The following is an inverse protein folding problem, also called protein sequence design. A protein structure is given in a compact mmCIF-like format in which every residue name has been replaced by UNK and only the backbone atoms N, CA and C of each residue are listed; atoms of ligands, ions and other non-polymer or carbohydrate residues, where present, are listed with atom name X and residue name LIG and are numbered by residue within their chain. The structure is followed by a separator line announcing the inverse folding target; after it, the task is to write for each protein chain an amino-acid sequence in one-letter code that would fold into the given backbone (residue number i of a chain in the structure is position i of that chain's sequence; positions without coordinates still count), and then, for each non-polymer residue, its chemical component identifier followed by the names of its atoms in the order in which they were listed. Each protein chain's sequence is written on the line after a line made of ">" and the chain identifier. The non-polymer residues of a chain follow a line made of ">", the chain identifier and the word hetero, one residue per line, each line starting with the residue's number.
data_IF_701844775475
#
_entry.id   IF_701844775475
#
_cell.length_a   1.000
_cell.length_b   1.000
_cell.length_c   1.000
_cell.angle_alpha   90.00
_cell.angle_beta   90.00
_cell.angle_gamma   90.00
#
_symmetry.space_group_name_H-M   'P 1'
#
loop_
_entity.id
_entity.type
_entity.pdbx_description
1 polymer ?
#
# COMPACT_ATOMS: atom_id res chain seq x y z
N UNK A 1 25.88 7.72 -34.59
CA UNK A 1 26.14 8.03 -33.09
C UNK A 1 24.77 9.07 -33.60
N UNK A 2 23.60 8.50 -32.92
CA UNK A 2 22.55 9.82 -33.47
C UNK A 2 22.23 10.66 -32.05
N UNK A 3 22.63 11.86 -32.33
CA UNK A 3 22.00 13.12 -30.95
C UNK A 3 21.39 13.42 -31.24
N UNK A 4 20.32 12.43 -29.63
CA UNK A 4 18.64 13.12 -29.70
C UNK A 4 19.02 13.91 -29.05
N UNK A 5 18.46 15.55 -29.84
CA UNK A 5 18.46 16.56 -29.25
C UNK A 5 16.98 17.10 -28.72
N UNK A 6 17.06 16.70 -27.70
CA UNK A 6 15.58 17.09 -27.10
C UNK A 6 15.25 18.54 -27.10
N UNK A 7 14.56 19.15 -27.89
CA UNK A 7 14.38 20.71 -27.53
C UNK A 7 13.18 20.70 -26.87
N UNK A 8 13.41 21.01 -25.83
CA UNK A 8 11.98 22.01 -25.07
C UNK A 8 11.42 22.68 -25.38
N UNK A 9 10.56 22.61 -25.91
CA UNK A 9 9.62 23.71 -26.25
C UNK A 9 8.80 24.17 -25.15
N UNK A 10 9.17 25.11 -24.91
CA UNK A 10 8.62 26.07 -23.46
C UNK A 10 7.34 26.63 -23.84
N UNK A 11 7.26 26.50 -24.35
CA UNK A 11 5.11 27.26 -24.66
C UNK A 11 4.57 27.51 -23.14
N UNK A 12 5.25 29.28 -23.27
CA UNK A 12 4.52 30.02 -22.03
C UNK A 12 2.81 30.37 -21.85
N UNK A 13 2.37 30.22 -20.95
CA UNK A 13 1.19 30.59 -20.09
C UNK A 13 1.09 29.85 -19.02
N UNK A 14 1.28 30.73 -17.98
CA UNK A 14 0.58 30.82 -16.66
C UNK A 14 0.49 28.94 -16.20
N UNK A 15 1.81 28.44 -15.48
CA UNK A 15 1.72 27.35 -14.98
C UNK A 15 2.50 26.74 -14.25
N UNK A 16 4.03 27.38 -14.63
CA UNK A 16 5.59 27.20 -14.54
C UNK A 16 5.96 26.52 -13.01
N UNK A 17 5.09 26.71 -11.65
CA UNK A 17 5.82 26.70 -10.26
C UNK A 17 5.19 25.06 -9.83
N UNK A 18 4.25 24.42 -10.66
CA UNK A 18 4.19 22.68 -10.51
C UNK A 18 4.39 21.78 -10.98
N UNK A 19 5.09 21.99 -12.33
CA UNK A 19 5.69 20.67 -13.51
C UNK A 19 7.04 20.65 -12.49
N UNK A 20 7.85 21.74 -12.15
CA UNK A 20 9.10 21.16 -11.62
C UNK A 20 9.03 20.15 -10.27
N UNK A 21 7.92 19.98 -9.50
CA UNK A 21 7.58 19.06 -8.06
C UNK A 21 7.40 17.51 -8.64
N UNK A 22 7.42 17.78 -9.42
CA UNK A 22 7.02 15.74 -10.28
C UNK A 22 7.90 15.39 -11.09
N UNK A 23 9.39 15.51 -11.05
CA UNK A 23 9.99 15.41 -11.90
C UNK A 23 11.44 14.27 -11.91
N UNK A 24 11.23 13.14 -11.96
CA UNK A 24 12.45 12.25 -11.48
C UNK A 24 12.84 11.73 -12.29
N UNK A 25 14.73 11.50 -12.22
CA UNK A 25 15.52 10.65 -13.48
C UNK A 25 15.24 9.11 -13.03
N UNK A 26 14.84 8.39 -13.72
CA UNK A 26 15.83 6.84 -13.58
C UNK A 26 16.98 6.30 -14.22
N UNK A 27 17.73 5.64 -13.62
CA UNK A 27 18.72 5.28 -14.13
C UNK A 27 19.20 4.66 -15.63
N UNK A 28 18.32 5.10 -16.51
CA UNK A 28 17.78 4.14 -17.72
C UNK A 28 17.37 5.55 -18.63
N UNK A 29 17.91 6.66 -18.51
CA UNK A 29 16.97 7.77 -19.08
C UNK A 29 15.32 7.93 -18.99
N UNK A 30 14.77 7.69 -18.18
CA UNK A 30 13.24 7.64 -18.18
C UNK A 30 12.87 9.01 -17.02
N UNK A 31 12.18 9.53 -17.77
CA UNK A 31 11.52 10.58 -17.11
C UNK A 31 9.70 10.80 -16.95
N UNK A 32 9.64 10.86 -15.70
CA UNK A 32 7.79 11.27 -16.03
C UNK A 32 7.91 12.32 -15.19
N UNK A 33 5.80 13.21 -15.42
CA UNK A 33 6.11 14.33 -15.18
C UNK A 33 4.09 14.59 -15.36
N UNK A 34 3.90 15.35 -14.15
CA UNK A 34 2.38 15.36 -14.21
C UNK A 34 1.88 16.18 -15.10
N UNK A 35 1.26 15.97 -15.99
CA UNK A 35 1.05 16.82 -17.18
C UNK A 35 -0.46 17.69 -16.51
N UNK A 36 -1.21 16.99 -15.80
CA UNK A 36 -2.57 17.54 -14.91
C UNK A 36 -2.43 16.40 -13.72
N UNK A 37 -3.40 17.12 -12.56
CA UNK A 37 -3.31 16.20 -11.18
C UNK A 37 -3.98 14.66 -11.34
N UNK A 38 -4.26 14.72 -12.60
CA UNK A 38 -5.12 13.52 -12.89
C UNK A 38 -4.54 12.42 -13.96
N UNK A 39 -2.96 13.28 -14.67
CA UNK A 39 -2.83 12.46 -15.98
C UNK A 39 -1.09 12.69 -15.89
N UNK A 40 -0.25 11.55 -15.93
CA UNK A 40 0.70 10.99 -15.53
C UNK A 40 1.70 11.19 -16.88
N UNK A 41 2.79 11.67 -17.43
CA UNK A 41 2.72 11.52 -18.91
C UNK A 41 4.31 11.00 -18.25
N UNK A 42 4.67 9.90 -19.36
CA UNK A 42 5.86 9.30 -19.32
C UNK A 42 7.12 9.38 -20.84
N UNK A 43 8.36 9.86 -20.35
CA UNK A 43 9.25 10.30 -21.62
C UNK A 43 10.43 9.22 -21.41
N UNK A 44 10.93 8.82 -22.12
CA UNK A 44 12.55 7.85 -22.41
C UNK A 44 13.62 8.34 -23.65
N UNK A 45 14.78 8.62 -22.72
CA UNK A 45 15.86 8.82 -23.91
C UNK A 45 16.73 7.68 -23.90
N UNK A 46 15.93 6.97 -24.06
CA UNK A 46 16.87 5.43 -24.68
C UNK A 46 16.43 5.16 -25.59
N UNK A 47 16.99 4.66 -26.76
CA UNK A 47 16.44 3.32 -27.97
C UNK A 47 16.31 1.91 -28.13
N UNK A 48 17.17 1.63 -27.23
CA UNK A 48 16.87 -0.13 -26.72
C UNK A 48 15.56 -0.30 -25.60
N UNK A 49 15.40 1.15 -25.07
CA UNK A 49 14.17 0.76 -24.08
C UNK A 49 12.92 1.11 -25.22
N UNK A 50 13.29 1.68 -25.80
CA UNK A 50 11.83 1.86 -26.68
C UNK A 50 11.06 0.54 -27.27
N UNK A 51 11.74 -0.67 -27.64
CA UNK A 51 11.72 -1.57 -28.10
C UNK A 51 10.79 -2.37 -27.24
N UNK A 52 10.79 -2.52 -26.11
CA UNK A 52 10.86 -3.14 -24.75
C UNK A 52 9.72 -2.17 -24.14
N UNK A 53 9.57 -1.24 -24.50
CA UNK A 53 8.51 -0.43 -23.78
C UNK A 53 6.92 -0.72 -24.00
N UNK A 54 6.35 -1.56 -24.72
CA UNK A 54 5.14 -2.26 -24.58
C UNK A 54 5.09 -3.45 -24.30
N UNK A 55 6.09 -4.51 -23.66
CA UNK A 55 5.86 -4.87 -22.82
C UNK A 55 6.31 -4.59 -21.39
N UNK A 56 6.28 -3.49 -20.79
CA UNK A 56 6.37 -3.06 -19.79
C UNK A 56 5.36 -1.84 -19.49
N UNK A 57 4.79 -1.82 -19.96
CA UNK A 57 3.06 -0.93 -19.83
C UNK A 57 2.62 -1.94 -19.15
N UNK A 58 2.05 -1.99 -18.17
CA UNK A 58 1.33 -2.14 -17.10
C UNK A 58 -0.05 -1.69 -17.29
N UNK A 59 -1.43 -2.45 -17.32
CA UNK A 59 -2.62 -2.12 -16.98
C UNK A 59 -2.70 -1.64 -15.85
N UNK A 60 -3.09 -0.45 -15.40
CA UNK A 60 -2.83 0.59 -14.21
C UNK A 60 -4.00 0.31 -13.62
N UNK A 61 -5.53 -0.17 -13.86
CA UNK A 61 -6.78 -0.93 -13.87
C UNK A 61 -7.13 -2.20 -13.95
N UNK A 62 -7.11 -2.82 -13.23
CA UNK A 62 -7.82 -4.28 -13.09
C UNK A 62 -9.33 -4.31 -12.99
N UNK A 63 -9.90 -4.13 -14.13
CA UNK A 63 -11.25 -4.53 -14.32
C UNK A 63 -11.92 -5.83 -13.29
N UNK A 64 -12.37 -4.74 -12.29
CA UNK A 64 -12.94 -5.74 -11.07
C UNK A 64 -14.41 -5.52 -11.36
N UNK A 65 -15.15 -7.06 -11.11
CA UNK A 65 -16.65 -7.00 -11.16
C UNK A 65 -17.27 -6.08 -10.22
N UNK A 66 -18.37 -5.06 -9.98
CA UNK A 66 -19.18 -4.21 -9.12
C UNK A 66 -19.43 -5.38 -8.26
N UNK A 67 -18.76 -5.18 -6.72
CA UNK A 67 -19.50 -6.26 -5.45
C UNK A 67 -20.56 -6.18 -5.64
N UNK A 68 -21.56 -7.09 -5.24
CA UNK A 68 -23.14 -7.28 -4.99
C UNK A 68 -23.28 -6.26 -3.99
N UNK A 69 -24.32 -5.70 -4.18
CA UNK A 69 -24.92 -4.14 -2.91
C UNK A 69 -25.74 -4.95 -1.87
N UNK A 70 -24.67 -4.52 -1.01
CA UNK A 70 -24.85 -5.17 0.72
C UNK A 70 -26.38 -5.23 0.51
N UNK A 71 -26.85 -6.58 0.73
CA UNK A 71 -28.48 -6.63 1.29
C UNK A 71 -28.89 -5.80 2.24
N UNK A 72 -29.83 -4.95 1.53
CA UNK A 72 -30.36 -4.20 3.19
C UNK A 72 -30.59 -4.80 4.74
N UNK A 73 -30.80 -5.89 4.50
CA UNK A 73 -30.87 -6.48 6.08
C UNK A 73 -29.41 -6.24 6.79
N UNK A 74 -28.47 -5.91 6.70
CA UNK A 74 -27.04 -5.25 7.27
C UNK A 74 -27.04 -4.35 8.15
N UNK A 75 -28.11 -2.81 7.39
CA UNK A 75 -28.14 -1.57 8.24
C UNK A 75 -29.33 -1.85 9.12
N UNK A 76 -30.56 -2.19 8.12
CA UNK A 76 -31.28 -2.60 9.22
C UNK A 76 -31.73 -3.34 10.75
N UNK A 77 -30.49 -4.20 11.09
CA UNK A 77 -29.67 -4.80 11.91
C UNK A 77 -29.13 -3.89 12.94
N UNK A 78 -28.09 -2.87 12.46
CA UNK A 78 -27.53 -2.09 13.06
C UNK A 78 -27.95 -0.91 13.53
N UNK A 79 -28.13 0.03 12.52
CA UNK A 79 -29.11 1.16 13.28
C UNK A 79 -30.61 1.33 12.55
N UNK A 80 -31.21 0.56 12.11
CA UNK A 80 -32.52 0.14 11.68
C UNK A 80 -33.34 -0.20 13.04
N UNK A 81 -33.39 0.41 14.19
CA UNK A 81 -34.05 0.25 15.72
C UNK A 81 -35.83 0.84 14.85
N UNK A 82 -36.02 0.71 13.99
CA UNK A 82 -37.58 1.51 13.68
C UNK A 82 -38.44 0.60 14.58
N UNK A 83 -39.31 1.13 15.45
CA UNK A 83 -40.06 1.02 16.36
C UNK A 83 -41.32 -0.05 15.74
N UNK A 84 -41.43 -1.35 15.65
CA UNK A 84 -42.57 -2.31 15.26
C UNK A 84 -43.60 -1.69 16.60
N UNK A 85 -44.74 -1.70 16.67
CA UNK A 85 -45.84 -1.82 17.39
C UNK A 85 -45.52 -3.63 17.89
N UNK A 86 -45.18 -3.93 19.00
CA UNK A 86 -44.65 -4.99 19.39
C UNK A 86 -46.53 -5.27 19.68
N UNK A 87 -47.12 -6.12 19.01
CA UNK A 87 -47.93 -6.61 19.64
C UNK A 87 -48.35 -8.02 20.65
N UNK A 88 -48.82 -7.26 22.19
CA UNK A 88 -49.07 -7.45 22.82
C UNK A 88 -49.13 -9.27 23.53
N UNK A 89 -50.06 -9.37 22.39
CA UNK A 89 -50.31 -10.68 22.46
C UNK A 89 -49.88 -11.66 22.18
N UNK A 90 -49.09 -11.17 20.78
CA UNK A 90 -47.79 -12.30 19.97
C UNK A 90 -46.73 -12.50 21.11
N UNK A 91 -46.09 -11.41 22.09
CA UNK A 91 -45.15 -11.37 22.58
C UNK A 91 -45.46 -12.34 24.21
N UNK A 92 -46.52 -12.57 24.45
CA UNK A 92 -47.31 -13.01 26.50
C UNK A 92 -48.84 -13.58 26.12
N UNK A 93 -49.09 -13.85 24.87
CA UNK A 93 -50.54 -14.52 24.15
C UNK A 93 -49.96 -15.89 24.24
N UNK A 94 -51.50 -17.05 24.47
CA UNK A 94 -51.78 -17.86 24.55
C UNK A 94 -50.95 -19.09 23.17
N UNK A 95 -50.74 -18.02 22.05
CA UNK A 95 -49.65 -18.83 21.09
C UNK A 95 -48.30 -18.44 21.24
N UNK A 96 -47.55 -17.90 22.04
CA UNK A 96 -46.66 -17.21 22.20
C UNK A 96 -45.13 -18.59 22.80
N UNK A 97 -45.16 -19.65 22.76
CA UNK A 97 -44.94 -20.50 22.43
C UNK A 97 -44.62 -21.46 24.17
N UNK A 98 -44.68 -22.76 24.49
CA UNK A 98 -44.69 -23.05 25.85
C UNK A 98 -43.34 -23.32 26.15
N UNK A 99 -42.70 -22.14 27.26
CA UNK A 99 -41.32 -22.13 27.73
C UNK A 99 -40.43 -23.19 27.65
N UNK A 100 -39.61 -23.37 26.97
CA UNK A 100 -38.33 -24.56 26.37
C UNK A 100 -38.57 -25.29 28.46
N UNK A 101 -38.52 -26.06 28.41
CA UNK A 101 -37.87 -27.04 29.83
C UNK A 101 -36.61 -27.87 29.58
N UNK A 102 -36.04 -27.55 28.78
CA UNK A 102 -34.62 -27.26 29.10
C UNK A 102 -33.99 -26.73 29.31
N UNK A 103 -34.03 -26.34 30.75
CA UNK A 103 -32.86 -25.51 31.63
C UNK A 103 -31.45 -26.32 30.79
N UNK A 104 -30.56 -25.38 30.78
CA UNK A 104 -29.20 -25.28 30.65
C UNK A 104 -28.53 -26.67 31.02
N UNK A 105 -28.46 -28.10 30.82
CA UNK A 105 -28.24 -29.30 31.34
C UNK A 105 -26.56 -28.83 31.38
N UNK A 106 -26.07 -28.67 32.21
CA UNK A 106 -24.71 -28.43 32.58
C UNK A 106 -23.54 -29.48 31.42
N UNK A 107 -23.43 -30.14 30.34
CA UNK A 107 -22.87 -30.82 29.43
C UNK A 107 -21.68 -31.16 30.39
N UNK A 108 -21.77 -32.80 31.20
CA UNK A 108 -20.68 -33.55 31.67
C UNK A 108 -19.89 -33.95 30.83
N UNK A 109 -18.65 -33.95 30.68
CA UNK A 109 -17.52 -34.07 29.59
C UNK A 109 -17.75 -33.83 28.09
N UNK A 110 -17.21 -33.35 27.80
CA UNK A 110 -15.64 -33.40 27.73
C UNK A 110 -15.37 -35.01 26.66
N UNK A 111 -16.29 -35.07 25.55
CA UNK A 111 -16.02 -35.78 24.27
C UNK A 111 -16.98 -35.68 23.19
N UNK A 112 -16.60 -34.54 22.14
CA UNK A 112 -17.69 -34.62 21.19
C UNK A 112 -16.60 -33.65 19.75
N UNK A 113 -17.88 -33.52 19.19
CA UNK A 113 -16.78 -33.33 17.53
C UNK A 113 -16.16 -31.63 17.31
N UNK A 114 -17.38 -31.66 18.39
CA UNK A 114 -17.41 -30.05 18.26
C UNK A 114 -15.83 -29.39 19.15
N UNK A 115 -15.51 -29.95 19.85
CA UNK A 115 -14.39 -30.04 20.76
C UNK A 115 -12.90 -30.25 20.07
N UNK A 116 -12.95 -31.34 19.30
CA UNK A 116 -12.17 -31.74 18.48
C UNK A 116 -11.77 -31.08 17.26
N UNK A 117 -13.03 -30.37 16.58
CA UNK A 117 -13.05 -28.92 15.33
C UNK A 117 -12.77 -27.76 16.35
N UNK A 118 -12.65 -27.62 17.54
CA UNK A 118 -12.13 -26.30 18.34
C UNK A 118 -10.53 -26.38 18.87
N UNK A 119 -10.17 -27.87 19.27
CA UNK A 119 -8.70 -27.84 19.01
C UNK A 119 -7.77 -27.98 17.55
N UNK A 120 -8.28 -28.52 16.62
CA UNK A 120 -8.02 -28.04 15.20
C UNK A 120 -7.89 -27.13 14.52
N UNK A 121 -9.03 -26.21 14.77
CA UNK A 121 -9.12 -24.71 14.34
C UNK A 121 -7.66 -24.23 15.56
N UNK A 122 -7.65 -24.34 16.85
CA UNK A 122 -6.80 -23.90 17.45
C UNK A 122 -5.11 -24.31 17.30
N UNK A 123 -4.89 -25.75 16.95
CA UNK A 123 -4.03 -25.84 16.71
C UNK A 123 -3.63 -25.14 15.07
N UNK A 124 -4.40 -25.23 14.15
CA UNK A 124 -3.84 -24.69 12.77
C UNK A 124 -3.76 -23.07 12.96
N UNK A 125 -4.37 -22.32 13.89
CA UNK A 125 -4.19 -21.01 14.61
C UNK A 125 -2.63 -20.69 15.26
N UNK A 126 -2.00 -21.40 15.82
CA UNK A 126 -1.16 -21.86 16.63
C UNK A 126 0.21 -21.71 15.89
N UNK A 127 -0.13 -23.06 14.51
CA UNK A 127 1.21 -23.13 13.52
C UNK A 127 1.02 -21.73 12.83
N UNK A 128 -0.10 -20.93 12.53
CA UNK A 128 0.06 -19.73 11.64
C UNK A 128 0.84 -19.05 11.93
N UNK A 129 0.69 -18.44 13.66
CA UNK A 129 1.51 -17.87 14.41
C UNK A 129 3.04 -18.16 14.58
N UNK A 130 3.00 -19.55 15.03
CA UNK A 130 4.39 -20.03 14.76
C UNK A 130 5.65 -19.48 13.41
N UNK A 131 4.56 -19.55 12.05
CA UNK A 131 5.24 -19.06 11.37
C UNK A 131 5.42 -17.48 10.82
N UNK A 132 4.45 -17.45 11.69
CA UNK A 132 4.92 -15.65 11.55
C UNK A 132 5.36 -15.06 12.56
N UNK A 133 5.37 -15.65 13.59
CA UNK A 133 7.01 -15.31 14.29
C UNK A 133 7.83 -15.49 13.69
N UNK A 134 8.68 -16.92 13.01
CA UNK A 134 9.63 -16.97 12.04
C UNK A 134 9.99 -15.65 11.06
N UNK A 135 8.88 -15.62 10.26
CA UNK A 135 8.70 -14.47 9.30
C UNK A 135 9.43 -12.98 10.43
N UNK A 136 9.09 -12.83 11.07
CA UNK A 136 9.45 -11.15 12.21
C UNK A 136 10.73 -11.54 12.54
N UNK A 137 11.32 -12.67 12.90
CA UNK A 137 12.37 -12.91 13.03
C UNK A 137 13.26 -12.41 12.09
N UNK A 138 13.07 -13.23 11.08
CA UNK A 138 14.12 -13.10 9.75
C UNK A 138 13.62 -11.50 9.07
N UNK A 139 12.89 -11.05 9.56
CA UNK A 139 12.35 -9.14 9.37
C UNK A 139 13.59 -8.76 10.36
N UNK A 140 13.59 -9.32 11.17
CA UNK A 140 14.91 -8.19 12.36
C UNK A 140 16.05 -8.07 11.77
N UNK A 141 16.81 -9.45 11.44
CA UNK A 141 17.74 -9.74 11.27
C UNK A 141 18.45 -8.75 9.69
N UNK A 142 17.19 -8.79 8.79
CA UNK A 142 16.91 -7.54 7.71
C UNK A 142 17.11 -6.37 7.91
N UNK A 143 16.29 -6.06 9.12
CA UNK A 143 16.51 -4.71 9.36
C UNK A 143 17.47 -4.06 10.65
N UNK A 144 18.13 -4.94 10.96
CA UNK A 144 19.73 -4.79 11.73
C UNK A 144 20.36 -4.47 10.74
N UNK A 145 21.02 -5.32 9.54
CA UNK A 145 21.36 -4.97 8.60
C UNK A 145 21.75 -3.96 7.43
N UNK A 146 19.81 -3.28 7.47
CA UNK A 146 19.48 -2.13 6.77
C UNK A 146 20.10 -1.25 7.48
N UNK A 147 20.13 -1.24 8.94
CA UNK A 147 20.81 0.20 9.92
C UNK A 147 22.21 0.09 10.01
N UNK A 148 23.34 -0.70 9.88
CA UNK A 148 24.45 -0.58 9.37
C UNK A 148 24.72 -0.18 7.98
N UNK A 149 23.68 -0.55 7.01
CA UNK A 149 24.00 -0.47 5.29
C UNK A 149 23.81 0.90 5.56
N UNK A 150 22.49 1.45 6.18
CA UNK A 150 22.29 3.28 6.19
C UNK A 150 22.82 4.15 7.21
N UNK A 151 23.16 3.67 7.70
CA UNK A 151 24.42 4.57 8.75
C UNK A 151 25.90 4.55 7.82
N UNK A 152 26.72 3.62 7.21
CA UNK A 152 27.76 3.46 6.34
C UNK A 152 27.18 4.69 5.28
N UNK A 153 26.05 4.63 4.49
CA UNK A 153 25.62 5.24 3.41
C UNK A 153 25.36 7.10 4.32
N UNK A 154 24.67 7.00 5.43
CA UNK A 154 25.14 8.66 5.83
C UNK A 154 26.63 9.09 6.24
N UNK A 155 27.27 8.07 6.57
CA UNK A 155 28.86 8.74 7.22
C UNK A 155 29.54 9.30 5.31
N UNK A 156 29.02 8.37 4.01
CA UNK A 156 29.73 8.55 2.88
C UNK A 156 29.11 9.42 2.11
N UNK A 157 27.92 10.17 2.75
CA UNK A 157 26.93 11.38 2.13
C UNK A 157 27.89 12.68 3.11
N UNK A 158 27.85 12.44 4.02
CA UNK A 158 28.48 13.34 4.94
C UNK A 158 29.83 13.65 4.27
N UNK A 159 31.00 12.86 3.87
CA UNK A 159 31.84 12.95 3.44
C UNK A 159 32.22 13.18 2.03
N UNK A 160 30.70 13.21 1.06
CA UNK A 160 30.70 13.47 0.08
C UNK A 160 29.95 14.92 0.13
N UNK A 161 29.34 15.17 1.00
CA UNK A 161 28.65 16.70 1.19
C UNK A 161 30.16 17.86 1.30
N UNK A 162 30.69 16.89 2.57
CA UNK A 162 32.30 17.98 3.09
C UNK A 162 33.15 18.31 1.49
N UNK A 163 33.54 17.08 0.40
CA UNK A 163 34.48 17.07 -0.17
C UNK A 163 33.67 18.11 -1.86
N UNK A 164 32.32 17.74 -1.65
CA UNK A 164 31.77 18.98 -2.90
C UNK A 164 31.61 20.54 -2.37
N UNK A 165 31.64 20.58 -0.46
CA UNK A 165 31.65 21.63 -0.45
C UNK A 165 33.06 22.81 -0.63
N UNK A 166 34.07 21.53 -0.19
CA UNK A 166 35.62 22.38 -0.54
C UNK A 166 36.14 22.46 -1.97
N UNK A 167 35.13 21.62 -3.30
CA UNK A 167 35.04 22.02 -4.61
C UNK A 167 34.98 23.06 -4.66
N UNK A 168 33.25 23.40 -4.60
CA UNK A 168 32.59 24.58 -4.22
C UNK A 168 33.43 26.07 -4.30
N UNK A 169 34.18 25.99 -2.83
CA UNK A 169 34.52 26.74 -2.35
C UNK A 169 35.95 27.01 -3.23
N UNK A 170 36.62 26.11 -4.01
CA UNK A 170 38.00 26.52 -4.65
C UNK A 170 37.47 27.04 -6.10
N UNK A 171 36.10 26.85 -6.89
CA UNK A 171 36.03 27.08 -7.94
C UNK A 171 34.78 28.50 -7.72
N UNK A 172 34.51 28.92 -6.71
CA UNK A 172 33.48 30.09 -6.13
C UNK A 172 33.93 31.17 -7.02
N UNK A 173 35.07 32.00 -6.94
CA UNK A 173 35.67 32.95 -7.32
C UNK A 173 36.28 32.52 -8.85
N UNK A 174 36.47 31.87 -9.46
CA UNK A 174 36.90 31.26 -10.46
C UNK A 174 35.99 31.93 -12.07
N UNK A 175 36.26 33.07 -12.76
CA UNK A 175 36.05 33.19 -13.53
C UNK A 175 36.24 32.25 -15.06
N UNK A 176 34.95 32.01 -15.50
CA UNK A 176 35.62 31.30 -16.86
C UNK A 176 36.44 31.60 -17.63
N UNK A 177 37.56 32.87 -17.52
CA UNK A 177 38.23 33.17 -18.33
C UNK A 177 39.47 33.13 -17.78
N UNK A 178 39.52 32.67 -16.53
CA UNK A 178 40.95 32.36 -15.65
C UNK A 178 41.07 31.34 -15.90
N UNK A 179 40.75 30.24 -16.58
CA UNK A 179 40.94 29.11 -16.64
C UNK A 179 42.51 28.37 -17.38
#
# INVERSE_FOLDING_TARGET
>A
MHQCRATLVKRSSCGICRIAKTFCFSNRGHGLYLASPTEVQKFTIDAEFCQQLNEMIGELFLPRDMPEPPKESFFRGLFGGGARPLDREELFGESSGKPLRTVAKHIPGGTGPALEALGARAGSAAADVARAHQLVVERGDKLSQLEDRTERMHNQAAEFSSSAHQLMLKYKDKKWYQL
#
